data_IF_051216575956
#
_entry.id   IF_051216575956
#
_cell.length_a   1.000
_cell.length_b   1.000
_cell.length_c   1.000
_cell.angle_alpha   90.00
_cell.angle_beta   90.00
_cell.angle_gamma   90.00
#
_symmetry.space_group_name_H-M   'P 1'
#
loop_
_entity.id
_entity.type
_entity.pdbx_description
1 polymer ?
#
# COMPACT_ATOMS: atom_id res chain seq x y z
N UNK A 1 61.07 2.89 5.08
CA UNK A 1 59.83 2.62 4.28
C UNK A 1 58.72 1.89 4.99
N UNK A 2 59.29 0.87 5.66
CA UNK A 2 58.48 -0.47 5.92
C UNK A 2 57.49 0.10 7.23
N UNK A 3 57.81 0.60 8.37
CA UNK A 3 57.16 0.92 9.24
C UNK A 3 56.03 2.19 9.12
N UNK A 4 56.52 3.24 8.06
CA UNK A 4 55.30 3.98 7.51
C UNK A 4 54.01 3.51 7.07
N UNK A 5 54.53 2.31 6.16
CA UNK A 5 53.75 1.70 4.92
C UNK A 5 53.05 0.78 6.26
N UNK A 6 52.89 -0.15 7.48
CA UNK A 6 52.81 -0.63 8.19
C UNK A 6 51.08 0.46 8.99
N UNK A 7 52.37 1.16 9.17
CA UNK A 7 51.28 2.49 9.77
C UNK A 7 49.74 3.27 8.97
N UNK A 8 50.06 3.24 8.15
CA UNK A 8 49.40 3.62 7.02
C UNK A 8 48.45 2.65 6.79
N UNK A 9 48.85 1.08 6.51
CA UNK A 9 47.65 0.31 6.02
C UNK A 9 46.73 -0.37 7.61
N UNK A 10 47.32 0.12 8.97
CA UNK A 10 46.61 0.10 10.32
C UNK A 10 45.55 1.13 10.08
N UNK A 11 46.19 2.25 9.76
CA UNK A 11 45.09 3.83 9.77
C UNK A 11 43.91 2.99 8.93
N UNK A 12 44.60 2.67 7.75
CA UNK A 12 43.62 2.27 6.74
C UNK A 12 42.24 1.01 7.28
N UNK A 13 42.70 0.26 7.97
CA UNK A 13 42.28 -1.02 8.61
C UNK A 13 41.14 -0.26 9.49
N UNK A 14 41.70 0.81 10.42
CA UNK A 14 40.50 1.53 11.60
C UNK A 14 39.67 2.00 10.40
N UNK A 15 39.88 2.60 10.33
CA UNK A 15 39.13 3.38 8.97
C UNK A 15 37.74 2.83 8.26
N UNK A 16 38.06 1.87 7.51
CA UNK A 16 37.37 1.00 6.95
C UNK A 16 36.42 0.30 8.38
N UNK A 17 37.23 -0.20 9.28
CA UNK A 17 36.21 -0.91 10.32
C UNK A 17 35.53 0.08 10.89
N UNK A 18 35.43 1.31 11.20
CA UNK A 18 34.33 2.47 11.58
C UNK A 18 33.27 2.73 10.39
N UNK A 19 33.62 3.12 9.13
CA UNK A 19 32.84 2.95 8.07
C UNK A 19 31.61 1.81 8.13
N UNK A 20 32.13 0.20 8.29
CA UNK A 20 31.63 -0.55 8.58
C UNK A 20 30.73 -0.58 9.48
N UNK A 21 31.23 -0.20 10.61
CA UNK A 21 30.05 -0.38 11.91
C UNK A 21 29.38 0.42 11.73
N UNK A 22 29.65 2.33 11.33
CA UNK A 22 28.49 3.55 11.36
C UNK A 22 27.53 3.01 9.73
N UNK A 23 28.12 1.70 9.23
CA UNK A 23 27.05 1.85 8.30
C UNK A 23 25.97 0.62 8.33
N UNK A 24 26.58 -0.61 9.16
CA UNK A 24 25.91 -1.61 10.19
C UNK A 24 24.40 -1.01 11.09
N UNK A 25 24.74 0.13 11.73
CA UNK A 25 24.38 1.06 12.70
C UNK A 25 23.22 1.49 11.84
N UNK A 26 23.67 2.29 11.01
CA UNK A 26 22.23 2.85 9.89
C UNK A 26 21.13 1.75 9.38
N UNK A 27 21.87 0.87 8.66
CA UNK A 27 21.31 -0.41 8.09
C UNK A 27 19.93 -0.63 9.16
N UNK A 28 20.73 -1.19 10.66
CA UNK A 28 19.70 -1.50 11.31
C UNK A 28 19.07 -0.91 11.81
N UNK A 29 19.00 0.38 11.80
CA UNK A 29 18.16 2.05 12.39
C UNK A 29 17.01 1.76 11.59
N UNK A 30 17.38 2.15 10.04
CA UNK A 30 16.49 1.91 8.97
C UNK A 30 15.48 0.99 9.06
N UNK A 31 15.98 -0.45 9.09
CA UNK A 31 15.04 -1.89 9.32
C UNK A 31 14.17 -1.91 10.18
N UNK A 32 14.79 -1.36 11.30
CA UNK A 32 13.92 -0.93 12.47
C UNK A 32 12.70 0.21 12.13
N UNK A 33 13.03 1.27 12.03
CA UNK A 33 12.16 2.00 11.96
C UNK A 33 10.83 1.61 10.63
N UNK A 34 11.25 0.98 9.49
CA UNK A 34 10.51 0.63 8.41
C UNK A 34 9.42 -1.01 9.10
N UNK A 35 9.81 -1.13 9.93
CA UNK A 35 9.07 -2.55 10.73
C UNK A 35 7.96 -1.88 11.46
N UNK A 36 7.89 -0.91 12.11
CA UNK A 36 6.63 -0.62 12.98
C UNK A 36 5.20 -0.81 13.00
N UNK A 37 5.22 -1.05 11.69
CA UNK A 37 3.72 -1.12 11.14
C UNK A 37 3.63 -3.14 11.81
N UNK A 38 4.92 -3.96 11.44
CA UNK A 38 5.15 -4.95 11.65
C UNK A 38 4.58 -5.61 12.99
N UNK A 39 5.60 -4.67 14.06
CA UNK A 39 6.07 -4.65 15.50
C UNK A 39 4.32 -4.36 15.94
N UNK A 40 3.63 -3.52 15.69
CA UNK A 40 2.43 -3.40 16.41
C UNK A 40 1.93 -4.26 15.97
N UNK A 41 1.31 -5.02 14.83
CA UNK A 41 0.68 -6.20 14.68
C UNK A 41 0.85 -7.72 15.28
N UNK A 42 2.30 -7.86 14.89
CA UNK A 42 2.73 -8.95 15.40
C UNK A 42 3.48 -9.47 17.43
N UNK A 43 3.39 -7.96 18.13
CA UNK A 43 3.49 -7.99 19.08
C UNK A 43 2.50 -7.45 19.94
N UNK A 44 1.36 -6.76 19.18
CA UNK A 44 0.08 -6.09 20.18
C UNK A 44 -1.16 -6.62 19.57
N UNK A 45 -1.58 -6.06 18.55
CA UNK A 45 -2.90 -6.27 17.59
C UNK A 45 -3.33 -8.18 18.06
N UNK A 46 -2.36 -8.96 17.32
CA UNK A 46 -2.59 -10.63 17.25
C UNK A 46 -2.34 -10.81 18.55
N UNK A 47 -1.22 -10.60 19.49
CA UNK A 47 -1.49 -11.41 20.95
C UNK A 47 -2.85 -10.88 21.78
N UNK A 48 -3.42 -9.40 21.71
CA UNK A 48 -3.95 -9.17 22.36
C UNK A 48 -5.41 -9.79 22.02
N UNK A 49 -5.33 -9.47 20.75
CA UNK A 49 -7.08 -10.25 19.91
C UNK A 49 -6.77 -11.57 20.44
N UNK A 50 -5.69 -12.66 20.60
CA UNK A 50 -5.88 -13.89 21.37
C UNK A 50 -5.93 -14.50 22.59
N UNK A 51 -5.26 -13.11 23.72
CA UNK A 51 -5.59 -13.83 24.87
C UNK A 51 -6.41 -12.91 25.59
N UNK A 52 -6.89 -12.17 25.20
CA UNK A 52 -7.82 -11.31 25.73
C UNK A 52 -9.13 -10.58 25.14
N UNK A 53 -8.81 -10.90 24.04
CA UNK A 53 -10.08 -11.08 22.79
C UNK A 53 -10.31 -9.63 22.27
N UNK A 54 -9.33 -8.58 22.70
CA UNK A 54 -9.45 -7.40 22.59
C UNK A 54 -8.46 -7.26 21.33
N UNK A 55 -8.44 -6.32 20.09
CA UNK A 55 -7.75 -6.52 19.43
C UNK A 55 -6.69 -5.14 19.33
N UNK A 56 -6.95 -4.08 20.08
CA UNK A 56 -6.06 -3.33 20.45
C UNK A 56 -4.86 -3.07 20.62
N UNK A 57 -4.08 -2.00 19.46
CA UNK A 57 -4.41 -0.96 19.50
C UNK A 57 -5.10 -0.98 17.50
N UNK A 58 -5.38 -2.26 17.36
CA UNK A 58 -5.95 -2.22 16.22
C UNK A 58 -7.21 -2.14 16.28
N UNK A 59 -8.05 -1.91 15.09
CA UNK A 59 -9.75 -1.90 15.38
C UNK A 59 -10.11 -3.55 15.37
N UNK A 60 -9.43 -3.80 13.98
CA UNK A 60 -10.11 -5.55 14.16
C UNK A 60 -9.13 -6.25 13.54
N UNK A 61 -8.74 -7.50 14.16
CA UNK A 61 -7.93 -8.77 13.97
C UNK A 61 -9.10 -9.57 13.45
N UNK A 62 -8.63 -10.03 12.18
CA UNK A 62 -9.23 -11.50 11.63
C UNK A 62 -7.88 -12.29 10.77
N UNK A 63 -8.15 -13.43 12.16
CA UNK A 63 -6.69 -14.18 11.72
C UNK A 63 -6.85 -15.23 10.60
N UNK A 64 -8.28 -15.77 10.92
CA UNK A 64 -8.93 -16.61 9.51
C UNK A 64 -9.03 -15.96 8.05
N UNK A 65 -8.96 -14.59 8.06
CA UNK A 65 -8.81 -14.31 6.30
C UNK A 65 -7.50 -13.47 6.26
N UNK A 66 -7.10 -13.68 7.59
CA UNK A 66 -5.42 -13.14 7.40
C UNK A 66 -5.10 -11.42 7.06
N UNK A 67 -6.06 -10.44 7.94
CA UNK A 67 -5.77 -9.19 8.13
C UNK A 67 -5.93 -8.90 9.51
N UNK A 68 -5.51 -7.78 9.93
CA UNK A 68 -5.60 -6.53 10.72
C UNK A 68 -6.15 -5.49 9.92
N UNK A 69 -6.98 -4.29 10.59
CA UNK A 69 -7.77 -3.21 10.18
C UNK A 69 -7.04 -2.15 11.41
N UNK A 70 -6.56 -1.28 10.98
CA UNK A 70 -6.11 0.31 11.96
C UNK A 70 -6.21 1.29 11.79
N UNK A 71 -6.87 1.91 13.19
CA UNK A 71 -6.54 3.62 12.03
C UNK A 71 -5.34 4.13 12.38
N UNK A 72 -5.47 4.61 11.11
CA UNK A 72 -3.81 5.84 11.00
C UNK A 72 -4.03 6.79 11.62
N UNK A 73 -2.93 7.50 11.60
CA UNK A 73 -2.74 8.43 12.72
C UNK A 73 -2.85 9.64 12.00
N UNK A 74 -2.58 9.46 10.56
CA UNK A 74 -2.85 10.84 9.16
C UNK A 74 -4.32 10.92 9.40
N UNK A 75 -5.20 12.01 8.84
CA UNK A 75 -6.59 11.89 8.32
C UNK A 75 -7.21 11.55 9.55
N UNK A 76 -8.62 12.50 9.43
CA UNK A 76 -9.62 11.82 10.59
C UNK A 76 -10.30 10.45 10.27
N UNK A 77 -10.34 10.00 8.72
CA UNK A 77 -10.85 9.04 8.53
C UNK A 77 -10.25 7.83 7.91
N UNK A 78 -9.23 7.96 7.68
CA UNK A 78 -8.42 6.95 7.23
C UNK A 78 -7.63 5.68 7.69
N UNK A 79 -7.88 4.49 7.64
CA UNK A 79 -7.76 3.47 8.11
C UNK A 79 -6.99 2.66 7.57
N UNK A 80 -5.66 1.89 7.58
CA UNK A 80 -4.99 0.43 7.44
C UNK A 80 -5.73 -0.49 7.31
N UNK A 81 -5.34 -1.54 6.27
CA UNK A 81 -5.66 -3.34 6.28
C UNK A 81 -3.95 -3.59 5.76
N UNK A 82 -3.57 -4.36 7.01
CA UNK A 82 -2.30 -4.73 6.65
C UNK A 82 -2.81 -6.51 6.68
N UNK A 83 -1.82 -7.26 6.28
CA UNK A 83 -1.79 -9.12 6.61
C UNK A 83 -0.72 -9.40 8.17
N UNK A 84 -1.77 -10.40 8.49
CA UNK A 84 -1.31 -11.04 9.76
C UNK A 84 0.00 -11.24 9.88
N UNK A 85 0.70 -12.22 8.20
CA UNK A 85 1.46 -12.76 8.10
C UNK A 85 2.77 -11.38 7.83
N UNK A 86 3.91 -11.22 8.04
CA UNK A 86 4.68 -10.39 7.13
C UNK A 86 5.24 -10.56 5.92
N UNK A 87 4.47 -9.80 5.24
CA UNK A 87 4.22 -9.70 3.99
C UNK A 87 5.13 -8.27 3.34
N UNK A 88 6.09 -7.41 2.84
CA UNK A 88 6.59 -6.26 2.75
C UNK A 88 5.95 -4.99 2.01
N UNK A 89 5.24 -5.81 1.15
CA UNK A 89 4.36 -5.00 0.30
C UNK A 89 4.20 -5.25 -1.35
N UNK A 90 3.95 -4.55 -2.52
CA UNK A 90 3.42 -4.75 -3.41
C UNK A 90 4.46 -6.24 -4.29
N UNK A 91 6.15 -5.64 -3.85
CA UNK A 91 6.63 -6.62 -5.01
C UNK A 91 6.87 -8.28 -3.73
N UNK A 92 5.84 -8.55 -2.95
CA UNK A 92 6.08 -9.88 -2.46
C UNK A 92 5.25 -11.01 -3.63
N UNK A 93 6.04 -11.76 -3.89
CA UNK A 93 6.03 -12.75 -4.77
C UNK A 93 4.78 -13.77 -4.22
N UNK A 94 4.49 -13.88 -2.72
CA UNK A 94 3.24 -14.24 -2.13
C UNK A 94 1.98 -13.46 -2.58
N UNK A 95 2.01 -12.16 -2.91
CA UNK A 95 0.62 -11.74 -4.02
C UNK A 95 0.21 -12.01 -5.43
N UNK A 96 1.22 -12.84 -5.53
CA UNK A 96 0.99 -13.66 -7.10
C UNK A 96 0.21 -14.71 -6.74
N UNK A 97 0.17 -15.50 -5.70
CA UNK A 97 -0.54 -16.26 -5.27
C UNK A 97 -1.85 -16.91 -5.20
N UNK A 98 -2.65 -17.62 -6.14
CA UNK A 98 -4.24 -17.24 -5.80
C UNK A 98 -4.64 -17.57 -4.30
N UNK A 99 -3.71 -18.11 -3.29
CA UNK A 99 -4.15 -18.73 -2.28
C UNK A 99 -4.06 -17.24 -1.33
N UNK A 100 -3.44 -16.89 -1.43
CA UNK A 100 -2.90 -15.29 -0.94
C UNK A 100 -4.47 -15.04 -0.78
N UNK A 101 -4.38 -14.11 0.49
CA UNK A 101 -5.68 -13.16 0.75
C UNK A 101 -6.50 -12.31 -0.40
N UNK A 102 -7.28 -11.84 -0.74
CA UNK A 102 -7.33 -10.89 -1.87
C UNK A 102 -7.45 -9.74 -1.17
N UNK A 103 -6.61 -8.80 -0.26
CA UNK A 103 -6.36 -7.38 0.66
C UNK A 103 -7.49 -6.42 0.54
N UNK A 104 -7.42 -6.20 -1.12
CA UNK A 104 -7.66 -5.30 -1.89
C UNK A 104 -9.69 -5.69 -1.29
N UNK A 105 -10.01 -6.88 -1.78
CA UNK A 105 -11.37 -7.04 -1.31
C UNK A 105 -11.59 -6.88 0.06
N UNK A 106 -11.09 -7.23 0.88
CA UNK A 106 -10.58 -6.98 2.06
C UNK A 106 -10.52 -5.86 2.44
N UNK A 107 -10.17 -5.14 2.54
CA UNK A 107 -10.31 -3.35 2.64
C UNK A 107 -11.43 -3.03 1.88
N UNK A 108 -11.82 -3.14 0.82
CA UNK A 108 -13.16 -2.43 0.43
C UNK A 108 -14.17 -2.89 1.51
N UNK A 109 -14.03 -3.76 2.24
CA UNK A 109 -15.04 -4.62 3.14
C UNK A 109 -15.09 -3.57 4.53
N UNK A 110 -13.66 -3.43 4.83
CA UNK A 110 -13.35 -2.57 5.92
C UNK A 110 -13.71 -1.12 5.60
N UNK A 111 -13.54 -0.65 5.09
CA UNK A 111 -14.16 0.82 4.70
C UNK A 111 -15.50 1.05 5.79
N UNK A 112 -16.48 0.47 5.97
CA UNK A 112 -17.43 0.46 7.04
C UNK A 112 -16.75 1.19 8.47
N UNK A 113 -15.54 0.62 8.94
CA UNK A 113 -15.06 1.66 9.89
C UNK A 113 -14.64 3.35 9.84
N UNK A 114 -14.42 3.57 8.20
CA UNK A 114 -15.16 5.06 8.31
C UNK A 114 -15.80 6.12 8.88
N UNK A 115 -17.60 4.71 8.27
CA UNK A 115 -18.46 5.57 8.35
C UNK A 115 -18.94 4.85 10.51
N UNK A 116 -18.42 4.54 10.78
CA UNK A 116 -18.40 4.18 12.52
C UNK A 116 -17.56 5.32 12.70
N UNK A 117 -16.24 5.78 12.26
CA UNK A 117 -15.96 6.66 13.04
C UNK A 117 -16.00 8.14 12.21
N UNK A 118 -16.74 8.45 11.93
CA UNK A 118 -17.73 9.66 10.92
C UNK A 118 -19.33 9.68 11.71
N UNK A 119 -19.74 8.80 11.99
CA UNK A 119 -20.74 8.37 12.63
C UNK A 119 -22.39 8.83 11.60
N UNK A 120 -21.77 8.74 10.30
CA UNK A 120 -22.54 8.95 8.94
C UNK A 120 -22.46 7.73 8.05
N UNK A 121 -23.44 7.41 6.82
CA UNK A 121 -22.97 6.86 5.84
C UNK A 121 -22.13 7.55 4.77
N UNK A 122 -21.23 6.78 3.87
CA UNK A 122 -20.26 7.37 3.18
C UNK A 122 -21.31 6.69 1.70
N UNK A 123 -20.98 7.39 0.61
CA UNK A 123 -21.32 7.14 -0.89
C UNK A 123 -20.23 6.31 -1.05
N UNK A 124 -20.09 4.68 -1.76
CA UNK A 124 -19.86 4.69 -2.50
C UNK A 124 -18.09 5.12 -3.13
N UNK A 125 -19.30 6.05 -3.91
CA UNK A 125 -18.20 6.85 -5.21
C UNK A 125 -17.22 7.36 -4.46
N UNK A 126 -17.16 7.82 -3.10
CA UNK A 126 -16.35 8.56 -2.25
C UNK A 126 -15.02 7.79 -1.84
N UNK A 127 -14.81 6.47 -1.49
CA UNK A 127 -13.73 5.72 -1.21
C UNK A 127 -13.19 6.00 -1.78
N UNK A 128 -11.41 5.35 -1.58
CA UNK A 128 -10.54 4.69 -2.16
C UNK A 128 -9.66 4.22 -1.51
N UNK A 129 -9.06 2.80 -2.05
CA UNK A 129 -8.26 2.05 -1.51
C UNK A 129 -6.96 2.39 -2.35
N UNK A 130 -5.89 2.70 -1.67
CA UNK A 130 -4.54 2.96 -2.21
C UNK A 130 -3.19 2.08 -1.63
N UNK A 131 -2.56 1.52 -2.29
CA UNK A 131 -1.32 1.27 -2.28
C UNK A 131 0.05 1.45 -2.54
N UNK A 132 1.32 1.69 -2.24
CA UNK A 132 2.33 2.50 -2.46
C UNK A 132 3.50 1.40 -3.01
N UNK A 133 4.20 1.80 -4.01
CA UNK A 133 5.19 1.05 -4.52
C UNK A 133 6.39 0.66 -3.15
N UNK A 134 7.18 0.31 -3.55
CA UNK A 134 8.67 0.12 -2.92
C UNK A 134 8.80 1.72 -2.43
N UNK A 135 8.92 2.25 -3.17
CA UNK A 135 9.79 3.86 -2.95
C UNK A 135 8.83 4.95 -3.07
N UNK A 136 7.62 4.17 -2.82
CA UNK A 136 6.64 5.56 -2.22
C UNK A 136 6.19 5.55 -0.58
N UNK A 137 7.08 3.91 -0.08
CA UNK A 137 6.65 3.92 1.47
C UNK A 137 7.60 4.41 2.44
N UNK A 138 7.40 4.14 3.31
CA UNK A 138 8.55 4.15 4.63
C UNK A 138 8.10 2.81 5.45
N UNK A 139 7.56 1.97 5.77
CA UNK A 139 7.03 0.75 6.04
C UNK A 139 7.17 -0.38 5.05
N UNK A 140 7.95 -1.41 5.95
CA UNK A 140 7.87 -3.08 4.93
C UNK A 140 6.84 -3.61 5.55
N UNK A 141 5.92 -3.27 6.23
CA UNK A 141 5.00 -4.43 5.65
C UNK A 141 3.36 -3.88 4.94
N UNK A 142 3.02 -4.87 3.87
CA UNK A 142 1.67 -4.67 3.17
C UNK A 142 0.56 -3.76 3.59
N UNK A 143 0.26 -2.80 3.34
CA UNK A 143 -0.72 -1.96 4.05
C UNK A 143 -1.33 -0.68 3.09
N UNK A 144 -2.95 -1.36 3.11
CA UNK A 144 -3.50 -0.59 1.90
C UNK A 144 -4.30 0.56 2.79
N UNK A 145 -4.25 1.46 2.07
CA UNK A 145 -4.51 2.56 2.57
C UNK A 145 -6.36 2.89 2.38
N UNK A 146 -7.09 2.71 3.17
CA UNK A 146 -8.43 3.06 3.17
C UNK A 146 -8.72 4.34 3.37
N UNK A 147 -9.45 5.33 2.64
CA UNK A 147 -9.62 6.36 2.57
C UNK A 147 -10.51 7.60 1.39
N UNK A 148 -11.04 8.63 1.88
CA UNK A 148 -11.52 8.96 0.89
C UNK A 148 -10.67 9.79 -0.68
N UNK A 149 -11.30 9.44 -1.50
CA UNK A 149 -10.88 9.47 -3.08
C UNK A 149 -10.91 11.59 -3.09
N UNK A 150 -9.90 11.42 -4.10
CA UNK A 150 -9.93 13.13 -3.89
C UNK A 150 -10.99 13.96 -4.87
N UNK A 151 -11.41 14.82 -5.04
CA UNK A 151 -12.34 15.83 -5.69
C UNK A 151 -12.38 15.49 -7.07
N UNK A 152 -11.09 16.06 -7.26
CA UNK A 152 -10.10 16.04 -9.18
C UNK A 152 -10.65 14.72 -10.08
N UNK A 153 -9.74 13.81 -9.08
CA UNK A 153 -9.90 12.23 -9.69
C UNK A 153 -11.44 11.87 -9.85
N UNK A 154 -12.09 12.12 -8.35
CA UNK A 154 -13.37 11.53 -8.29
C UNK A 154 -13.76 12.46 -10.08
N UNK A 155 -14.01 13.80 -10.31
CA UNK A 155 -14.48 14.27 -11.60
C UNK A 155 -14.16 13.32 -12.54
N UNK A 156 -12.44 13.53 -12.39
CA UNK A 156 -11.58 12.38 -13.87
C UNK A 156 -12.58 11.44 -13.84
N UNK A 157 -12.71 10.57 -12.84
CA UNK A 157 -12.93 8.91 -12.95
C UNK A 157 -14.27 9.24 -13.71
N UNK A 158 -14.97 10.22 -13.54
CA UNK A 158 -17.02 10.65 -14.05
C UNK A 158 -16.65 10.47 -15.36
N UNK A 159 -16.25 11.49 -15.63
CA UNK A 159 -15.90 11.88 -17.38
C UNK A 159 -15.47 10.82 -17.94
N UNK A 160 -14.96 9.49 -17.56
CA UNK A 160 -14.20 8.60 -18.07
C UNK A 160 -15.08 7.61 -18.27
N UNK A 161 -15.86 7.51 -17.69
CA UNK A 161 -16.66 5.99 -16.63
C UNK A 161 -17.91 5.58 -18.06
N UNK A 162 -17.86 6.36 -19.66
CA UNK A 162 -18.38 5.76 -20.50
C UNK A 162 -17.23 5.08 -21.09
N UNK A 163 -16.06 5.44 -21.39
CA UNK A 163 -15.44 4.86 -22.16
C UNK A 163 -14.27 4.12 -21.77
N UNK A 164 -13.97 3.86 -19.99
CA UNK A 164 -13.21 2.89 -19.68
C UNK A 164 -14.23 1.27 -19.64
N UNK A 165 -13.19 0.27 -19.95
CA UNK A 165 -13.96 -1.21 -19.86
C UNK A 165 -12.74 -2.34 -19.31
N UNK A 166 -13.13 -3.28 -19.39
CA UNK A 166 -12.67 -4.01 -18.99
C UNK A 166 -10.78 -4.23 -19.93
N UNK A 167 -10.33 -3.57 -20.28
CA UNK A 167 -9.11 -3.42 -20.99
C UNK A 167 -8.08 -2.19 -20.43
N UNK A 168 -6.98 -2.66 -20.01
CA UNK A 168 -5.99 -1.38 -19.76
C UNK A 168 -5.58 -0.29 -20.61
N UNK A 169 -6.26 0.93 -20.24
CA UNK A 169 -6.28 2.46 -20.68
C UNK A 169 -5.60 3.07 -20.09
N UNK A 170 -4.38 3.96 -20.45
CA UNK A 170 -3.46 5.09 -20.13
C UNK A 170 -4.56 6.44 -20.35
N UNK A 171 -4.84 7.05 -18.51
CA UNK A 171 -4.87 8.13 -18.45
C UNK A 171 -3.96 8.80 -17.24
N UNK A 172 -4.03 10.54 -17.18
CA UNK A 172 -3.38 11.31 -16.54
C UNK A 172 -4.69 11.25 -15.43
N UNK A 173 -3.90 10.89 -14.48
CA UNK A 173 -4.80 11.36 -12.87
C UNK A 173 -4.12 12.08 -12.39
N UNK A 174 -4.22 12.83 -11.62
CA UNK A 174 -3.24 14.23 -11.10
C UNK A 174 -1.58 14.46 -11.63
N UNK A 175 -0.96 14.19 -11.29
CA UNK A 175 0.74 14.69 -11.86
C UNK A 175 1.02 13.30 -12.65
N UNK A 176 0.29 12.12 -12.35
CA UNK A 176 1.06 10.90 -13.66
C UNK A 176 0.05 10.36 -14.23
N UNK A 177 0.80 9.19 -15.04
CA UNK A 177 0.15 8.37 -16.00
C UNK A 177 -0.50 7.27 -15.34
N UNK A 178 -1.77 6.82 -15.25
CA UNK A 178 -1.99 5.80 -14.62
C UNK A 178 -2.83 4.79 -15.76
N UNK A 179 -2.28 3.37 -15.49
CA UNK A 179 -3.23 2.30 -16.63
C UNK A 179 -4.55 1.94 -15.53
N UNK A 180 -5.69 2.27 -16.16
CA UNK A 180 -7.10 1.96 -15.85
C UNK A 180 -7.82 1.00 -16.55
N UNK A 181 -8.40 0.52 -15.19
CA UNK A 181 -9.03 -1.38 -16.25
C UNK A 181 -10.41 -1.14 -15.37
N UNK A 182 -11.77 -1.42 -15.88
CA UNK A 182 -12.47 -1.72 -14.87
C UNK A 182 -12.86 -3.30 -14.65
N UNK A 183 -13.63 -3.60 -13.35
CA UNK A 183 -13.58 -5.08 -13.02
C UNK A 183 -15.14 -4.45 -12.20
N UNK A 184 -15.90 -5.95 -12.57
CA UNK A 184 -17.12 -6.08 -11.92
C UNK A 184 -17.19 -6.31 -10.26
N UNK A 185 -17.89 -6.18 -9.58
CA UNK A 185 -18.09 -6.45 -8.14
C UNK A 185 -17.47 -7.87 -8.19
N UNK A 186 -18.10 -8.74 -8.29
CA UNK A 186 -17.86 -10.07 -8.48
C UNK A 186 -16.57 -11.04 -8.87
N UNK A 187 -15.99 -9.98 -9.71
CA UNK A 187 -14.59 -10.02 -10.68
C UNK A 187 -13.24 -9.44 -9.55
N UNK A 188 -14.19 -8.59 -9.04
CA UNK A 188 -13.01 -7.70 -7.55
C UNK A 188 -13.09 -8.20 -6.61
N UNK A 189 -13.94 -9.09 -6.08
CA UNK A 189 -14.18 -10.23 -5.06
C UNK A 189 -13.18 -11.64 -5.67
N UNK A 190 -13.44 -12.42 -6.41
CA UNK A 190 -12.57 -13.49 -6.76
C UNK A 190 -11.22 -13.49 -7.18
N UNK A 191 -10.67 -12.02 -7.99
CA UNK A 191 -9.36 -12.00 -8.33
C UNK A 191 -8.63 -10.68 -7.73
N UNK A 192 -8.25 -10.97 -7.19
CA UNK A 192 -6.83 -10.07 -6.61
C UNK A 192 -6.47 -8.89 -7.18
N UNK A 193 -6.66 -7.82 -7.42
CA UNK A 193 -6.13 -6.88 -7.98
C UNK A 193 -4.58 -7.21 -8.45
N UNK A 194 -3.72 -7.56 -7.40
CA UNK A 194 -2.21 -8.05 -7.76
C UNK A 194 -1.96 -9.22 -8.51
N UNK A 195 -3.22 -10.18 -8.43
CA UNK A 195 -3.16 -10.81 -9.57
C UNK A 195 -3.07 -10.70 -11.09
N UNK A 196 -4.45 -10.17 -10.98
CA UNK A 196 -4.83 -8.97 -12.02
C UNK A 196 -3.34 -8.47 -12.78
N UNK A 197 -2.87 -7.56 -12.16
CA UNK A 197 -2.24 -6.56 -12.68
C UNK A 197 -0.40 -7.58 -13.05
N UNK A 198 -0.47 -8.58 -12.18
CA UNK A 198 1.16 -9.76 -12.40
C UNK A 198 0.65 -10.01 -14.04
N UNK A 199 -0.65 -10.46 -14.38
CA UNK A 199 -0.85 -11.46 -15.34
C UNK A 199 -1.33 -10.85 -16.73
N UNK A 200 -1.79 -9.48 -16.42
CA UNK A 200 -2.55 -8.94 -17.17
C UNK A 200 -1.67 -7.24 -18.23
N UNK A 201 -0.71 -6.99 -17.30
CA UNK A 201 0.41 -5.82 -17.85
C UNK A 201 1.59 -6.39 -17.84
N UNK A 202 1.61 -6.32 -19.53
CA UNK A 202 3.55 -6.63 -19.67
C UNK A 202 4.22 -6.26 -18.96
N UNK A 203 4.77 -7.19 -18.40
CA UNK A 203 6.30 -7.21 -17.63
C UNK A 203 5.84 -6.82 -16.32
N UNK A 204 4.90 -6.42 -15.70
CA UNK A 204 4.52 -6.27 -14.61
C UNK A 204 4.67 -7.45 -13.59
N UNK A 205 4.59 -8.76 -13.86
CA UNK A 205 5.05 -10.11 -13.10
C UNK A 205 6.55 -10.02 -12.36
N UNK A 206 6.95 -9.79 -13.14
CA UNK A 206 9.09 -9.59 -12.67
C UNK A 206 9.41 -8.15 -11.83
N UNK A 207 8.19 -6.94 -12.12
CA UNK A 207 8.72 -5.71 -11.83
C UNK A 207 7.62 -5.14 -10.66
N UNK A 208 6.63 -6.41 -9.94
CA UNK A 208 5.61 -5.65 -8.99
C UNK A 208 6.10 -4.74 -7.96
N UNK A 209 7.53 -4.55 -7.35
CA UNK A 209 7.64 -3.71 -6.76
C UNK A 209 7.95 -1.95 -7.15
N UNK A 210 8.25 -1.96 -8.53
CA UNK A 210 8.03 -0.59 -9.17
C UNK A 210 6.51 -0.02 -9.55
N UNK A 211 5.74 -0.74 -8.96
CA UNK A 211 4.20 -0.37 -9.38
C UNK A 211 3.53 0.29 -7.68
N UNK A 212 2.60 1.06 -7.94
CA UNK A 212 1.45 1.25 -7.43
C UNK A 212 -0.13 1.10 -7.57
N UNK A 213 -0.87 0.95 -6.89
CA UNK A 213 -2.14 0.39 -7.38
C UNK A 213 -2.96 1.44 -6.31
N UNK A 214 -4.16 1.68 -6.99
CA UNK A 214 -5.58 2.10 -6.21
C UNK A 214 -6.61 1.46 -6.74
N UNK A 215 -7.95 1.57 -6.10
CA UNK A 215 -8.93 1.29 -6.47
C UNK A 215 -10.50 2.63 -5.88
N UNK A 216 -11.09 2.98 -6.62
CA UNK A 216 -12.46 3.55 -6.61
C UNK A 216 -13.62 2.75 -7.36
N UNK A 217 -15.04 3.07 -6.72
CA UNK A 217 -16.41 3.12 -7.74
C UNK A 217 -16.48 3.94 -8.49
N UNK A 218 -16.86 3.34 -9.54
CA UNK A 218 -17.80 4.00 -11.11
C UNK A 218 -19.15 4.51 -10.51
N UNK A 219 -20.02 5.21 -11.41
CA UNK A 219 -21.33 5.38 -11.05
C UNK A 219 -22.24 4.08 -11.04
N UNK A 220 -21.92 3.53 -11.69
CA UNK A 220 -22.91 1.70 -11.52
C UNK A 220 -22.24 1.12 -11.14
N UNK A 221 -21.37 1.20 -10.05
CA UNK A 221 -21.43 0.69 -8.65
C UNK A 221 -20.44 -0.82 -8.98
N UNK A 222 -19.54 -0.63 -10.37
CA UNK A 222 -18.13 -1.21 -10.45
C UNK A 222 -17.10 -0.66 -9.96
N UNK A 223 -15.93 -1.46 -10.29
CA UNK A 223 -14.79 -0.44 -9.24
C UNK A 223 -13.54 -0.25 -10.47
N UNK A 224 -12.82 0.61 -10.98
CA UNK A 224 -11.83 0.76 -11.61
C UNK A 224 -10.44 0.26 -10.94
N UNK A 225 -9.38 -0.35 -11.49
CA UNK A 225 -8.17 -0.46 -10.92
C UNK A 225 -7.05 0.90 -11.48
N UNK A 226 -6.43 1.15 -11.06
CA UNK A 226 -5.37 2.28 -11.28
C UNK A 226 -4.22 1.85 -11.06
N UNK A 227 -3.50 1.46 -11.47
CA UNK A 227 -2.37 1.32 -11.84
C UNK A 227 -0.84 2.32 -12.37
N UNK A 228 -0.35 2.75 -11.09
CA UNK A 228 1.03 3.72 -11.48
C UNK A 228 2.14 3.22 -11.60
N UNK A 229 3.49 3.31 -12.54
CA UNK A 229 4.58 2.32 -12.38
C UNK A 229 5.22 3.69 -12.29
N UNK A 230 6.45 3.12 -11.20
CA UNK A 230 7.73 4.07 -10.84
C UNK A 230 8.56 5.06 -12.49
N UNK A 231 8.59 6.29 -12.36
CA UNK A 231 9.67 6.32 -13.45
C UNK A 231 10.41 7.72 -12.88
N UNK A 232 11.58 7.70 -13.07
CA UNK A 232 12.41 8.32 -12.42
C UNK A 232 12.79 9.73 -13.01
N UNK A 233 12.87 9.74 -14.32
CA UNK A 233 12.43 11.03 -14.94
C UNK A 233 11.47 11.92 -14.19
N UNK A 234 10.44 11.44 -14.51
CA UNK A 234 9.10 12.34 -13.76
C UNK A 234 9.18 12.14 -12.39
N UNK A 235 10.02 11.66 -11.71
CA UNK A 235 10.26 12.03 -10.54
C UNK A 235 9.22 11.12 -9.40
N UNK A 236 8.29 9.98 -10.41
CA UNK A 236 7.27 9.39 -9.88
C UNK A 236 7.60 8.07 -9.02
N UNK A 237 7.69 8.04 -8.06
CA UNK A 237 7.67 6.93 -6.88
C UNK A 237 6.58 5.92 -6.54
N UNK A 238 5.37 6.29 -7.48
CA UNK A 238 4.39 4.97 -7.51
C UNK A 238 3.67 5.25 -6.17
N UNK A 239 3.38 6.14 -5.84
CA UNK A 239 2.90 6.51 -4.56
C UNK A 239 1.10 6.59 -4.91
N UNK A 240 0.48 5.16 -4.65
CA UNK A 240 -1.04 5.53 -5.12
C UNK A 240 -1.77 6.14 -4.50
N UNK A 241 -1.17 6.66 -3.20
CA UNK A 241 -1.92 7.08 -2.22
C UNK A 241 -2.22 8.44 -2.77
N UNK A 242 -1.14 9.05 -3.43
CA UNK A 242 -1.23 10.55 -4.01
C UNK A 242 -2.89 10.79 -4.63
N UNK A 243 -3.51 9.75 -5.33
CA UNK A 243 -5.04 9.72 -5.90
C UNK A 243 -6.11 9.65 -4.24
N UNK A 244 -5.55 10.31 -3.11
CA UNK A 244 -6.49 9.84 -1.96
C UNK A 244 -6.47 11.42 -1.08
N UNK A 245 -7.42 11.90 -0.73
CA UNK A 245 -7.36 13.16 0.42
C UNK A 245 -7.90 12.76 1.67
N UNK A 246 -6.87 12.36 2.66
CA UNK A 246 -7.03 12.36 4.07
C UNK A 246 -7.76 13.29 4.61
N UNK A 247 -7.91 14.58 4.08
CA UNK A 247 -9.03 15.30 4.57
C UNK A 247 -10.53 15.18 4.30
N UNK A 248 -10.80 14.65 3.63
CA UNK A 248 -12.04 14.09 2.92
C UNK A 248 -12.78 15.19 2.48
N UNK A 249 -12.39 15.90 1.66
CA UNK A 249 -13.04 17.60 1.10
C UNK A 249 -14.37 16.92 0.14
N UNK A 250 -14.73 15.41 -0.19
CA UNK A 250 -15.64 15.30 -0.67
C UNK A 250 -16.88 14.80 -0.11
N UNK A 251 -16.43 14.75 1.19
CA UNK A 251 -17.32 14.62 2.49
C UNK A 251 -18.23 15.81 3.32
N UNK A 252 -17.64 16.98 3.03
CA UNK A 252 -17.80 18.18 3.61
C UNK A 252 -18.77 18.76 3.05
#
# INVERSE_FOLDING_TARGET
MMQKRKRVITVLIVFVGLITLSLFCIALNYNSKSDKLWQIISQQCIPEQQFHGHPEPCRQVNIANGYVVMKDQNGPLQFLLMPVAKISGIESQKLQNPATPNFFSEAWRARHFMEEKRGVRIDDSNYSLAINSRWGRSQNQLHIHISCLRPDIRQRLDALSSTLNATWQTHQLGEHEYQLRVVTRDEFKRTSPFIRLANELPGARDDMGSYGMAVAALGDGKRVLMVVKRHLLSLNLASAEELQDHSCALLK
#
